data_IF_187422798078
#
_entry.id   IF_187422798078
#
_cell.length_a   1.000
_cell.length_b   1.000
_cell.length_c   1.000
_cell.angle_alpha   90.00
_cell.angle_beta   90.00
_cell.angle_gamma   90.00
#
_symmetry.space_group_name_H-M   'P 1'
#
loop_
_entity.id
_entity.type
_entity.pdbx_description
1 polymer ?
#
# COMPACT_ATOMS: atom_id res chain seq x y z
N UNK A 1 -4.48 9.24 -4.30
CA UNK A 1 -3.49 8.96 -3.72
C UNK A 1 -1.86 9.31 -4.36
N UNK A 2 -1.35 9.74 -3.79
CA UNK A 2 -0.03 10.24 -4.52
C UNK A 2 0.80 8.86 -4.29
N UNK A 3 1.18 8.56 -5.53
CA UNK A 3 1.83 7.79 -5.42
C UNK A 3 3.51 7.44 -5.25
N UNK A 4 3.80 8.76 -5.41
CA UNK A 4 5.67 9.11 -5.09
C UNK A 4 5.30 9.04 -3.32
N UNK A 5 4.68 9.16 -3.14
CA UNK A 5 4.67 9.29 -1.43
C UNK A 5 4.21 7.97 -1.22
N UNK A 6 3.34 7.43 -1.79
CA UNK A 6 3.20 6.05 -1.35
C UNK A 6 4.35 5.11 -1.29
N UNK A 7 5.08 5.32 -2.28
CA UNK A 7 6.02 4.82 -2.64
C UNK A 7 7.77 5.17 -1.46
N UNK A 8 7.67 6.08 -1.34
CA UNK A 8 8.37 6.66 -0.40
C UNK A 8 7.91 5.88 1.06
N UNK A 9 6.49 5.94 1.55
CA UNK A 9 6.39 5.67 2.47
C UNK A 9 6.56 3.93 2.48
N UNK A 10 6.33 3.23 1.40
CA UNK A 10 6.70 1.73 1.36
C UNK A 10 8.28 1.25 1.32
N UNK A 11 9.22 2.48 1.03
CA UNK A 11 10.32 2.16 1.13
C UNK A 11 10.89 1.93 2.81
N UNK A 12 10.27 2.84 3.07
CA UNK A 12 10.81 3.26 5.19
C UNK A 12 9.44 2.18 5.91
N UNK A 13 8.59 1.60 5.10
CA UNK A 13 7.56 0.47 5.84
C UNK A 13 7.40 -0.33 4.88
N UNK A 14 8.66 -1.32 4.45
CA UNK A 14 8.24 -2.42 3.83
C UNK A 14 7.21 -3.05 4.02
N UNK A 15 7.08 -3.36 5.66
CA UNK A 15 6.02 -4.81 6.12
C UNK A 15 4.65 -4.28 6.53
N UNK A 16 4.62 -2.53 5.70
CA UNK A 16 3.37 -1.93 6.73
C UNK A 16 2.02 -2.95 6.04
N UNK A 17 1.02 -2.88 6.75
CA UNK A 17 -0.33 -3.65 6.17
C UNK A 17 -0.97 -2.42 5.37
N UNK A 18 -2.02 -2.74 4.67
CA UNK A 18 -2.39 -2.04 3.60
C UNK A 18 -3.29 -1.07 4.65
N UNK A 19 -3.98 -1.79 5.57
CA UNK A 19 -4.71 -0.96 5.87
C UNK A 19 -4.13 0.09 6.92
N UNK A 20 -2.79 -0.07 7.51
CA UNK A 20 -1.98 0.72 7.96
C UNK A 20 -1.66 1.86 7.17
N UNK A 21 -1.51 1.21 5.61
CA UNK A 21 -1.18 2.48 4.83
C UNK A 21 -2.16 3.29 4.68
N UNK A 22 -2.95 2.73 4.47
CA UNK A 22 -4.59 3.42 3.91
C UNK A 22 -5.03 4.63 5.33
N UNK A 23 -4.79 4.48 6.76
CA UNK A 23 -5.13 4.87 7.62
C UNK A 23 -3.95 6.16 7.40
N UNK A 24 -2.49 5.69 7.05
CA UNK A 24 -2.12 7.00 7.16
C UNK A 24 -2.12 8.26 6.12
N UNK A 25 -2.46 7.89 5.12
CA UNK A 25 -2.80 8.49 3.96
C UNK A 25 -4.49 8.96 3.95
N UNK A 26 -5.11 8.43 5.31
CA UNK A 26 -6.15 9.11 4.83
C UNK A 26 -7.63 8.63 3.91
N UNK A 27 -7.23 7.62 3.37
CA UNK A 27 -8.14 6.55 2.52
C UNK A 27 -8.30 4.96 2.77
N UNK A 28 -8.96 4.45 1.75
CA UNK A 28 -9.96 3.56 2.02
C UNK A 28 -8.40 2.43 1.81
N UNK A 29 -8.48 1.07 2.66
CA UNK A 29 -7.34 0.60 2.21
C UNK A 29 -7.79 -0.31 0.78
N UNK A 30 -8.55 -0.63 0.16
CA UNK A 30 -9.00 -0.61 -1.45
C UNK A 30 -8.43 0.35 -2.38
N UNK A 31 -8.33 1.27 -1.71
CA UNK A 31 -7.54 2.37 -2.72
C UNK A 31 -6.43 2.66 -3.03
N UNK A 32 -5.30 1.65 -1.43
CA UNK A 32 -4.12 1.74 -1.80
C UNK A 32 -4.14 0.20 -2.57
N UNK A 33 -4.68 -0.35 -2.42
CA UNK A 33 -4.62 -1.65 -3.10
C UNK A 33 -4.53 -1.41 -4.64
N UNK A 34 -5.27 -1.23 -5.12
CA UNK A 34 -5.67 -0.57 -6.58
C UNK A 34 -4.57 0.14 -7.07
N UNK A 35 -3.73 1.24 -6.13
CA UNK A 35 -2.48 1.81 -6.67
C UNK A 35 -1.46 1.22 -6.42
N UNK A 36 -1.37 -0.25 -5.54
CA UNK A 36 -0.57 -1.01 -6.18
C UNK A 36 -0.52 -1.61 -7.30
N UNK A 37 -1.56 -1.84 -7.84
CA UNK A 37 -1.95 -2.45 -9.02
C UNK A 37 -1.39 -1.84 -10.42
N UNK A 38 -1.71 -0.72 -10.16
CA UNK A 38 -1.28 0.54 -11.11
C UNK A 38 0.01 1.05 -11.12
N UNK A 39 0.84 0.35 -10.33
CA UNK A 39 2.22 1.07 -9.83
C UNK A 39 3.01 -0.57 -10.18
N UNK A 40 2.09 -1.44 -10.42
CA UNK A 40 3.10 -2.61 -10.42
C UNK A 40 3.75 -3.60 -9.36
N UNK A 41 3.11 -3.18 -8.45
CA UNK A 41 3.90 -3.19 -7.21
C UNK A 41 3.34 -4.53 -6.45
N UNK A 42 4.42 -5.13 -5.72
CA UNK A 42 3.66 -6.76 -5.30
C UNK A 42 4.55 -6.68 -4.04
N UNK A 43 3.59 -7.36 -3.09
CA UNK A 43 3.95 -7.34 -1.74
C UNK A 43 4.31 -8.89 -1.50
N UNK A 44 5.54 -9.15 -0.86
CA UNK A 44 6.13 -10.59 -0.66
C UNK A 44 5.28 -11.05 0.75
N UNK A 45 5.16 -10.32 1.36
CA UNK A 45 4.34 -10.63 2.87
C UNK A 45 3.21 -10.63 2.81
N UNK A 46 2.40 -10.39 1.85
CA UNK A 46 1.38 -10.48 1.39
C UNK A 46 -0.06 -11.65 1.97
N UNK A 47 -0.45 -11.24 2.92
CA UNK A 47 -1.35 -11.73 3.52
C UNK A 47 -2.47 -12.42 2.64
N UNK A 48 -2.43 -14.03 2.17
CA UNK A 48 -3.50 -14.21 1.49
C UNK A 48 -5.12 -14.31 1.62
N UNK A 49 -5.73 -13.63 1.46
CA UNK A 49 -7.01 -13.35 2.05
C UNK A 49 -8.39 -14.39 1.41
N UNK A 50 -7.85 -14.76 0.34
CA UNK A 50 -8.77 -15.97 -0.31
C UNK A 50 -8.44 -17.04 0.25
#
# INVERSE_FOLDING_TARGET
VDRDRLKNYLTDNPDAYLTEIASEFGCHPTTIHYAFKAMGYTRKKEPHLL
#
